data_IF_878625275577
#
_entry.id   IF_878625275577
#
_cell.length_a   1.000
_cell.length_b   1.000
_cell.length_c   1.000
_cell.angle_alpha   90.00
_cell.angle_beta   90.00
_cell.angle_gamma   90.00
#
_symmetry.space_group_name_H-M   'P 1'
#
loop_
_entity.id
_entity.type
_entity.pdbx_description
1 polymer ?
#
# COMPACT_ATOMS: atom_id res chain seq x y z
N UNK A 1 8.35 6.19 9.17
CA UNK A 1 9.38 5.80 7.53
C UNK A 1 9.31 4.66 7.70
N UNK A 2 8.90 4.06 6.34
CA UNK A 2 9.00 2.52 6.12
C UNK A 2 10.43 2.42 6.35
N UNK A 3 10.97 1.32 6.39
CA UNK A 3 11.98 0.78 6.63
C UNK A 3 12.82 0.23 5.60
N UNK A 4 13.88 0.11 4.84
CA UNK A 4 14.24 -0.10 3.88
C UNK A 4 13.99 -1.75 3.47
N UNK A 5 13.70 -2.63 4.41
CA UNK A 5 13.63 -3.92 4.57
C UNK A 5 11.84 -4.31 3.91
N UNK A 6 11.05 -3.53 4.72
CA UNK A 6 9.45 -3.49 4.59
C UNK A 6 9.75 -2.67 2.93
N UNK A 7 10.32 -2.15 2.47
CA UNK A 7 10.03 -1.43 1.47
C UNK A 7 10.84 -2.49 0.13
N UNK A 8 11.28 -3.17 0.37
CA UNK A 8 11.55 -4.52 -0.41
C UNK A 8 10.49 -5.50 -0.34
N UNK A 9 10.17 -5.85 0.52
CA UNK A 9 8.98 -6.58 0.90
C UNK A 9 8.13 -6.42 0.41
N UNK A 10 7.22 -4.83 0.29
CA UNK A 10 6.31 -4.56 -0.48
C UNK A 10 6.29 -4.05 -1.34
N UNK A 11 7.56 -4.26 -2.13
CA UNK A 11 7.81 -4.29 -3.46
C UNK A 11 7.86 -6.05 -4.35
N UNK A 12 7.34 -6.95 -3.80
CA UNK A 12 7.33 -8.11 -4.49
C UNK A 12 5.90 -8.23 -4.69
N UNK A 13 4.77 -7.06 -4.24
CA UNK A 13 3.56 -7.37 -4.85
C UNK A 13 3.25 -6.41 -5.65
N UNK A 14 2.52 -7.33 -6.81
CA UNK A 14 2.22 -7.31 -8.09
C UNK A 14 1.83 -5.67 -8.07
N UNK A 15 2.13 -5.34 -9.09
CA UNK A 15 1.74 -3.81 -9.56
C UNK A 15 2.29 -3.31 -8.57
N UNK A 16 2.68 -3.23 -7.18
CA UNK A 16 3.59 -2.09 -6.79
C UNK A 16 4.78 -1.72 -7.02
N UNK A 17 4.88 -0.15 -7.10
CA UNK A 17 6.25 0.58 -7.04
C UNK A 17 6.52 1.25 -6.08
N UNK A 18 7.64 2.53 -6.26
CA UNK A 18 8.44 2.68 -5.09
C UNK A 18 7.09 3.99 -4.90
N UNK A 19 6.50 4.72 -5.78
CA UNK A 19 5.51 5.57 -5.58
C UNK A 19 4.43 5.46 -4.87
N UNK A 20 3.63 4.10 -5.32
CA UNK A 20 2.58 3.67 -4.07
C UNK A 20 3.15 3.03 -2.50
N UNK A 21 4.50 2.82 -2.32
CA UNK A 21 5.08 2.77 -1.30
C UNK A 21 5.21 4.47 -0.13
N UNK A 22 5.48 5.15 -0.89
CA UNK A 22 5.51 6.52 -0.72
C UNK A 22 4.27 7.16 -0.42
N UNK A 23 3.28 6.71 -0.93
CA UNK A 23 1.66 7.19 -0.59
C UNK A 23 1.46 6.31 1.04
N UNK A 24 1.85 4.95 1.17
CA UNK A 24 1.57 4.24 1.93
C UNK A 24 1.80 5.00 2.92
N UNK A 25 3.34 5.32 3.33
CA UNK A 25 4.05 5.73 4.21
C UNK A 25 3.56 7.41 4.78
N UNK A 26 2.69 8.06 3.21
CA UNK A 26 2.25 9.52 3.56
C UNK A 26 1.09 9.24 4.55
N UNK A 27 0.14 8.25 4.43
CA UNK A 27 -0.54 8.13 5.17
C UNK A 27 -0.72 6.71 6.58
N UNK A 28 1.12 6.58 6.66
CA UNK A 28 0.81 6.17 8.13
C UNK A 28 1.37 4.92 8.04
N UNK A 29 1.08 4.35 7.25
CA UNK A 29 1.52 3.08 6.66
C UNK A 29 3.03 2.57 7.04
N UNK A 30 3.58 1.96 7.94
CA UNK A 30 5.05 1.44 8.22
C UNK A 30 5.52 0.45 8.18
N UNK A 31 5.04 -0.41 7.97
CA UNK A 31 5.13 -2.26 7.86
C UNK A 31 3.93 -2.86 6.56
N UNK A 32 4.69 -4.33 6.25
CA UNK A 32 3.88 -4.70 5.39
C UNK A 32 2.86 -5.59 6.36
N UNK A 33 2.32 -6.00 7.28
CA UNK A 33 2.06 -6.65 8.52
C UNK A 33 0.78 -5.38 8.81
N UNK A 34 1.26 -3.83 8.48
CA UNK A 34 -0.20 -3.32 9.27
C UNK A 34 -0.86 -3.43 7.88
N UNK A 35 -0.78 -3.81 6.76
CA UNK A 35 -1.70 -3.84 5.61
C UNK A 35 -2.66 -4.96 5.87
N UNK A 36 -2.84 -5.69 6.92
CA UNK A 36 -3.80 -7.37 6.94
C UNK A 36 -5.04 -6.34 7.45
N UNK A 37 -5.98 -7.22 6.47
CA UNK A 37 -7.41 -6.96 7.09
C UNK A 37 -7.85 -5.38 6.45
N UNK A 38 -6.64 -4.77 5.70
CA UNK A 38 -7.08 -3.23 5.31
C UNK A 38 -8.50 -3.49 4.22
N UNK A 39 -9.33 -2.62 3.90
CA UNK A 39 -9.68 -2.41 2.69
C UNK A 39 -9.09 -1.62 1.95
N UNK A 40 -8.63 -2.24 0.44
CA UNK A 40 -8.15 -1.36 -0.69
C UNK A 40 -8.32 -0.04 -1.23
N UNK A 41 -10.31 -0.29 -1.06
CA UNK A 41 -10.45 1.40 -1.19
C UNK A 41 -10.75 2.39 -0.31
N UNK A 42 -10.58 1.94 0.67
CA UNK A 42 -10.14 2.97 2.14
C UNK A 42 -8.77 3.51 1.74
N UNK A 43 -8.05 2.51 1.49
CA UNK A 43 -6.44 3.07 1.65
C UNK A 43 -6.29 3.79 0.35
N UNK A 44 -7.37 3.23 -0.86
CA UNK A 44 -7.00 4.28 -1.60
C UNK A 44 -7.46 5.62 -1.38
N UNK A 45 -8.80 5.83 -1.22
CA UNK A 45 -9.38 7.27 -0.22
C UNK A 45 -8.81 7.88 0.78
N UNK A 46 -7.71 7.60 1.57
CA UNK A 46 -6.89 7.85 2.10
C UNK A 46 -5.77 8.74 1.63
N UNK A 47 -5.14 7.80 0.67
CA UNK A 47 -4.10 8.44 -0.76
C UNK A 47 -5.37 9.59 -1.56
N UNK A 48 -5.32 10.03 -1.53
CA UNK A 48 -6.34 10.40 -2.69
C UNK A 48 -6.58 11.93 -1.45
N UNK A 49 -7.29 11.35 -0.36
CA UNK A 49 -7.09 13.21 0.75
C UNK A 49 -6.00 13.42 0.99
N UNK A 50 -4.71 12.47 1.28
CA UNK A 50 -3.30 13.25 1.47
C UNK A 50 -2.62 13.74 0.10
N UNK A 51 -2.83 13.30 -0.95
CA UNK A 51 -3.19 14.15 -2.12
C UNK A 51 -3.59 15.49 -2.17
N UNK A 52 -4.81 15.95 -1.81
CA UNK A 52 -5.76 16.59 -1.86
C UNK A 52 -6.49 16.86 -3.54
N UNK A 53 -6.42 15.51 -4.18
CA UNK A 53 -7.00 15.11 -5.48
C UNK A 53 -7.71 13.82 -5.59
N UNK A 54 -8.10 13.46 -6.50
CA UNK A 54 -8.70 12.03 -7.02
C UNK A 54 -7.34 11.93 -7.36
N UNK A 55 -6.53 10.94 -7.07
CA UNK A 55 -5.65 9.89 -8.37
C UNK A 55 -5.91 8.45 -8.00
N UNK A 56 -6.25 7.58 -7.45
CA UNK A 56 -6.34 6.83 -7.45
C UNK A 56 -7.82 5.99 -8.41
N UNK A 57 -6.89 5.19 -8.84
CA UNK A 57 -8.16 4.31 -10.12
C UNK A 57 -8.12 3.43 -10.11
N UNK A 58 -8.73 2.11 -10.47
CA UNK A 58 -9.14 0.84 -10.73
C UNK A 58 -7.77 0.11 -10.56
N UNK A 59 -6.76 0.17 -11.72
CA UNK A 59 -5.48 0.09 -11.40
C UNK A 59 -4.58 0.10 -9.98
N UNK A 60 -4.60 1.35 -9.62
CA UNK A 60 -4.34 1.56 -8.40
C UNK A 60 -4.59 1.00 -6.89
N UNK A 61 -6.55 0.66 -7.24
CA UNK A 61 -7.13 -0.43 -6.32
C UNK A 61 -6.26 -1.42 -6.31
N UNK A 62 -6.48 -2.12 -7.46
CA UNK A 62 -6.00 -3.47 -7.96
C UNK A 62 -4.42 -3.56 -6.98
N UNK A 63 -3.74 -2.77 -7.15
CA UNK A 63 -2.35 -2.96 -7.05
C UNK A 63 -2.45 -2.78 -5.22
N UNK A 64 -3.10 -2.06 -4.29
CA UNK A 64 -3.19 -2.21 -3.18
C UNK A 64 -4.16 -3.34 -2.69
N UNK A 65 -4.97 -4.04 -3.76
CA UNK A 65 -5.26 -5.58 -2.95
C UNK A 65 -4.04 -6.31 -2.98
N UNK A 66 -3.68 -6.47 -4.16
CA UNK A 66 -2.26 -7.41 -4.36
C UNK A 66 -1.37 -6.67 -3.17
N UNK A 67 -1.23 -6.18 -2.93
CA UNK A 67 -0.39 -5.75 -1.58
C UNK A 67 -0.83 -6.42 -0.04
N UNK A 68 -2.13 -6.27 -0.42
CA UNK A 68 -2.97 -6.96 0.83
C UNK A 68 -3.14 -8.06 1.30
N UNK A 69 -2.93 -8.57 -0.39
CA UNK A 69 -3.05 -10.36 -0.25
C UNK A 69 -1.34 -10.91 0.27
N UNK A 70 -0.42 -9.79 -0.48
CA UNK A 70 0.66 -10.46 0.13
C UNK A 70 1.42 -10.34 1.34
N UNK A 71 0.54 -9.31 1.94
CA UNK A 71 0.72 -9.31 3.79
C UNK A 71 -0.02 -10.49 4.33
N UNK A 72 -1.02 -10.79 3.81
CA UNK A 72 -1.82 -11.77 4.27
C UNK A 72 -1.03 -13.20 4.29
N UNK A 73 -0.52 -13.34 3.21
CA UNK A 73 0.27 -14.70 2.75
C UNK A 73 1.57 -14.67 3.42
N UNK A 74 2.46 -13.68 3.94
CA UNK A 74 3.69 -13.64 4.02
C UNK A 74 3.39 -14.04 5.60
N UNK A 75 4.44 -14.93 6.28
CA UNK A 75 4.34 -14.80 7.32
C UNK A 75 5.34 -13.60 8.03
N UNK A 76 5.21 -12.92 9.40
CA UNK A 76 5.93 -11.62 9.84
C UNK A 76 6.78 -12.66 10.53
#
# INVERSE_FOLDING_TARGET
>A
MIAQQERKSMLRAHSIGPRMISYLEEIGIERLADLRGADAHELAMRIDIALGRKHMNSLGVAALRNLIELAINEPS
#
